data_IF_217897599389
#
_entry.id   IF_217897599389
#
_cell.length_a   1.000
_cell.length_b   1.000
_cell.length_c   1.000
_cell.angle_alpha   90.00
_cell.angle_beta   90.00
_cell.angle_gamma   90.00
#
_symmetry.space_group_name_H-M   'P 1'
#
loop_
_entity.id
_entity.type
_entity.pdbx_description
1 polymer ?
#
# COMPACT_ATOMS: atom_id res chain seq x y z
N UNK A 1 5.03 38.84 4.06
CA UNK A 1 3.83 39.95 4.66
C UNK A 1 3.88 39.34 6.32
N UNK A 2 4.50 39.38 7.45
CA UNK A 2 4.04 38.23 8.58
C UNK A 2 2.91 38.50 9.06
N UNK A 3 2.12 39.58 9.00
CA UNK A 3 0.49 40.16 9.88
C UNK A 3 -0.11 40.63 8.47
N UNK A 4 -1.39 41.15 8.57
CA UNK A 4 -2.27 41.77 8.14
C UNK A 4 -3.17 42.89 9.00
N UNK A 5 -3.14 43.90 8.71
CA UNK A 5 -4.07 45.12 9.53
C UNK A 5 -5.29 44.91 9.26
N UNK A 6 -6.11 45.12 10.25
CA UNK A 6 -7.96 45.07 10.03
C UNK A 6 -8.19 46.31 10.98
N UNK A 7 -8.95 47.19 10.35
CA UNK A 7 -9.64 48.43 11.19
C UNK A 7 -11.25 47.98 11.59
N UNK A 8 -11.37 47.62 12.90
CA UNK A 8 -12.33 47.22 13.71
C UNK A 8 -13.38 47.98 14.04
N UNK A 9 -14.57 48.79 13.37
CA UNK A 9 -15.76 49.84 14.11
C UNK A 9 -16.01 49.64 15.10
N UNK A 10 -15.95 50.50 15.71
CA UNK A 10 -16.73 50.28 17.66
C UNK A 10 -18.24 50.94 17.29
N UNK A 11 -19.16 50.02 18.16
CA UNK A 11 -20.56 50.11 18.25
C UNK A 11 -20.95 51.68 18.71
N UNK A 12 -20.08 52.28 19.75
CA UNK A 12 -20.06 53.77 20.61
C UNK A 12 -18.73 54.64 19.75
N UNK A 13 -18.76 56.00 19.72
CA UNK A 13 -17.72 57.24 19.26
C UNK A 13 -16.64 57.12 20.12
N UNK A 14 -16.08 55.67 19.95
CA UNK A 14 -14.70 55.85 20.31
C UNK A 14 -13.70 55.30 18.98
N UNK A 15 -12.37 55.32 19.31
CA UNK A 15 -11.23 55.51 18.43
C UNK A 15 -11.32 54.03 18.46
N UNK A 16 -11.56 53.70 16.59
CA UNK A 16 -11.47 52.28 16.46
C UNK A 16 -10.22 51.74 16.96
N UNK A 17 -10.20 50.02 17.33
CA UNK A 17 -9.49 49.40 17.34
C UNK A 17 -8.84 48.74 16.29
N UNK A 18 -7.24 48.42 16.28
CA UNK A 18 -6.38 48.02 15.54
C UNK A 18 -6.55 46.44 15.78
N UNK A 19 -6.70 45.53 14.67
CA UNK A 19 -6.83 44.12 14.91
C UNK A 19 -5.43 43.60 13.55
N UNK A 20 -5.15 42.78 13.89
CA UNK A 20 -4.09 42.12 13.17
C UNK A 20 -4.29 40.38 12.71
N UNK A 21 -4.05 40.09 12.02
CA UNK A 21 -4.10 38.60 11.13
C UNK A 21 -2.80 38.40 11.34
N UNK A 22 -2.02 37.31 11.93
CA UNK A 22 -0.43 37.02 12.13
C UNK A 22 -0.69 35.58 11.33
N UNK A 23 0.51 35.53 10.83
CA UNK A 23 0.65 33.98 10.44
C UNK A 23 0.84 33.14 11.05
N UNK A 24 0.74 32.24 11.06
CA UNK A 24 1.09 31.37 11.92
C UNK A 24 2.49 30.47 12.54
N UNK A 25 3.50 31.16 11.62
CA UNK A 25 5.10 31.06 12.47
C UNK A 25 5.31 32.19 12.80
N UNK A 26 4.45 33.89 12.29
CA UNK A 26 5.17 34.61 13.69
C UNK A 26 3.68 34.59 15.02
N UNK A 27 3.22 33.42 15.21
CA UNK A 27 2.09 33.44 16.17
C UNK A 27 2.84 33.03 17.28
N UNK A 28 3.98 31.87 16.60
CA UNK A 28 4.81 30.71 17.07
C UNK A 28 5.69 31.45 18.02
N UNK A 29 6.54 32.52 17.22
CA UNK A 29 7.34 33.19 17.80
C UNK A 29 6.86 34.32 18.75
N UNK A 30 5.57 34.93 18.78
CA UNK A 30 5.05 35.62 19.79
C UNK A 30 4.69 34.86 20.83
N UNK A 31 4.06 32.95 20.62
CA UNK A 31 3.89 32.65 21.91
C UNK A 31 5.36 32.35 22.71
N UNK A 32 6.02 32.26 21.59
CA UNK A 32 7.97 31.72 22.65
C UNK A 32 8.28 32.95 23.40
N UNK A 33 7.93 34.41 22.74
CA UNK A 33 8.84 35.42 23.26
C UNK A 33 7.95 36.31 24.66
N UNK A 34 6.64 35.94 24.09
CA UNK A 34 5.40 36.21 25.51
C UNK A 34 5.28 35.56 27.08
N UNK A 35 5.49 36.83 27.90
CA UNK A 35 4.94 36.22 29.30
C UNK A 35 3.38 35.78 29.86
N UNK A 36 2.85 35.10 28.90
CA UNK A 36 1.72 34.92 28.85
C UNK A 36 0.83 33.64 28.86
N UNK A 37 0.02 32.81 30.08
CA UNK A 37 -0.17 31.44 29.87
C UNK A 37 -0.39 30.52 29.20
N UNK A 38 -0.80 31.18 27.77
CA UNK A 38 -0.90 30.42 26.47
C UNK A 38 0.77 30.07 25.65
N UNK A 39 1.49 31.25 25.83
CA UNK A 39 3.10 30.89 25.72
C UNK A 39 3.77 30.20 26.31
N UNK A 40 3.24 29.81 27.87
CA UNK A 40 3.88 28.99 28.56
C UNK A 40 3.54 27.51 28.07
N UNK A 41 2.12 27.34 27.75
CA UNK A 41 1.38 25.84 27.16
C UNK A 41 2.48 25.57 25.61
N UNK A 42 2.32 26.48 24.77
CA UNK A 42 3.04 26.31 23.43
C UNK A 42 4.57 26.24 23.74
N UNK A 43 5.54 26.67 24.67
CA UNK A 43 6.55 26.08 25.19
C UNK A 43 7.03 24.52 25.45
N UNK A 44 5.91 24.38 26.89
CA UNK A 44 5.88 23.11 27.64
C UNK A 44 5.79 21.89 26.19
N UNK A 45 4.45 22.23 25.20
CA UNK A 45 4.66 21.49 24.32
C UNK A 45 5.39 21.36 23.20
N UNK A 46 6.15 22.15 22.89
CA UNK A 46 7.49 22.18 21.76
C UNK A 46 8.86 21.31 22.76
N UNK A 47 8.69 21.53 24.22
CA UNK A 47 9.44 20.60 24.77
C UNK A 47 9.40 19.08 24.76
N UNK A 48 8.38 19.04 25.35
CA UNK A 48 7.36 17.79 25.26
C UNK A 48 7.41 17.14 23.53
N UNK A 49 7.56 17.41 22.69
CA UNK A 49 7.72 17.16 21.14
C UNK A 49 9.33 16.80 20.90
N UNK A 50 10.15 17.78 21.94
CA UNK A 50 11.73 17.63 21.39
C UNK A 50 12.57 16.06 22.38
N UNK A 51 11.55 16.14 23.69
CA UNK A 51 11.93 14.76 24.21
C UNK A 51 11.13 13.56 23.08
N UNK A 52 10.10 13.81 23.12
CA UNK A 52 9.49 12.62 22.29
C UNK A 52 10.43 12.10 20.65
N UNK A 53 11.09 13.39 20.61
CA UNK A 53 11.77 12.95 19.22
C UNK A 53 12.74 12.51 19.46
N UNK A 54 13.50 13.13 20.58
CA UNK A 54 14.67 12.33 21.10
C UNK A 54 14.72 10.98 21.40
N UNK A 55 13.63 10.31 21.93
CA UNK A 55 13.68 9.29 22.16
C UNK A 55 13.46 8.03 21.29
N UNK A 56 12.71 8.80 19.98
CA UNK A 56 12.56 8.12 18.88
C UNK A 56 13.53 8.21 18.17
N UNK A 57 14.87 9.04 18.06
CA UNK A 57 15.50 9.03 17.64
C UNK A 57 17.42 8.38 18.11
N UNK A 58 16.78 7.84 19.30
CA UNK A 58 17.59 7.18 20.28
C UNK A 58 18.07 5.73 19.96
N UNK A 59 17.87 5.07 19.51
CA UNK A 59 17.71 3.87 19.30
C UNK A 59 19.42 3.92 17.25
N UNK A 60 19.59 4.46 17.73
CA UNK A 60 20.96 4.43 16.98
C UNK A 60 21.91 3.52 17.06
N UNK A 61 21.41 2.07 16.56
CA UNK A 61 22.85 0.65 16.83
C UNK A 61 24.28 1.82 16.56
N UNK A 62 24.82 1.45 17.77
CA UNK A 62 26.13 1.90 17.19
C UNK A 62 26.84 0.92 16.62
N UNK A 63 27.77 0.71 15.56
CA UNK A 63 28.25 0.18 14.67
C UNK A 63 29.87 0.19 14.88
N UNK A 64 29.92 1.36 15.94
CA UNK A 64 31.96 1.33 15.82
C UNK A 64 32.13 -0.07 16.80
N UNK A 65 31.23 -0.50 17.56
CA UNK A 65 31.61 -1.38 18.26
C UNK A 65 31.21 -2.84 17.69
N UNK A 66 32.62 -3.04 17.55
CA UNK A 66 32.92 -4.70 17.04
C UNK A 66 32.07 -5.91 17.54
N UNK A 67 31.43 -5.73 19.02
CA UNK A 67 30.40 -7.32 19.46
C UNK A 67 28.80 -6.60 18.64
N UNK A 68 28.63 -5.60 18.18
CA UNK A 68 27.11 -5.29 17.64
C UNK A 68 27.26 -5.39 16.35
N UNK A 69 28.57 -5.25 15.19
CA UNK A 69 28.59 -5.81 14.11
C UNK A 69 28.37 -7.44 14.26
N UNK A 70 29.23 -7.87 14.84
CA UNK A 70 29.28 -9.55 15.04
C UNK A 70 27.96 -10.38 15.33
N UNK A 71 27.20 -9.33 16.29
CA UNK A 71 25.77 -9.70 16.75
C UNK A 71 24.73 -10.20 15.42
N UNK A 72 24.90 -8.93 14.61
CA UNK A 72 24.57 -8.53 12.93
C UNK A 72 24.62 -9.55 12.38
N UNK A 73 26.00 -9.67 11.96
CA UNK A 73 26.02 -10.76 11.07
C UNK A 73 25.85 -12.00 11.23
N UNK A 74 26.45 -12.70 12.49
CA UNK A 74 26.13 -14.02 12.80
C UNK A 74 24.44 -14.00 12.95
N UNK A 75 23.53 -13.52 13.09
CA UNK A 75 21.54 -13.38 12.78
C UNK A 75 21.69 -13.08 11.35
N UNK A 76 22.53 -11.70 10.36
CA UNK A 76 22.22 -11.95 9.04
C UNK A 76 23.13 -13.45 8.30
N UNK A 77 23.46 -14.06 8.77
CA UNK A 77 24.23 -15.74 8.54
C UNK A 77 23.15 -16.16 8.54
N UNK A 78 23.03 -16.79 9.70
CA UNK A 78 21.54 -17.78 10.28
C UNK A 78 20.35 -17.47 9.23
N UNK A 79 20.00 -16.75 9.13
CA UNK A 79 19.34 -16.15 7.83
C UNK A 79 19.32 -16.48 6.77
N UNK A 80 20.33 -16.45 6.10
CA UNK A 80 20.66 -17.11 5.22
C UNK A 80 20.82 -17.94 4.90
N UNK A 81 21.22 -19.59 5.77
CA UNK A 81 21.14 -20.23 6.06
C UNK A 81 20.07 -21.32 5.85
N UNK A 82 19.22 -20.46 6.64
CA UNK A 82 17.71 -21.10 7.34
C UNK A 82 17.10 -20.66 5.40
N UNK A 83 17.18 -19.93 4.85
CA UNK A 83 16.52 -19.35 3.36
C UNK A 83 16.78 -20.89 2.55
N UNK A 84 18.45 -20.76 2.42
CA UNK A 84 19.28 -21.82 1.51
C UNK A 84 18.35 -23.25 1.91
N UNK A 85 18.45 -23.47 3.68
CA UNK A 85 18.01 -24.78 3.46
C UNK A 85 16.39 -25.40 2.99
N UNK A 86 15.28 -24.11 3.54
CA UNK A 86 14.28 -24.39 2.96
C UNK A 86 14.25 -24.06 1.49
N UNK A 87 15.22 -23.70 0.44
CA UNK A 87 15.23 -23.48 -0.85
C UNK A 87 15.38 -24.96 -1.42
N UNK A 88 16.53 -25.59 -0.78
CA UNK A 88 17.10 -26.87 -0.77
C UNK A 88 15.70 -28.15 -0.81
N UNK A 89 14.85 -27.20 -0.15
CA UNK A 89 13.69 -28.59 0.29
C UNK A 89 12.59 -28.31 -0.67
N UNK A 90 12.04 -26.93 -1.05
CA UNK A 90 10.92 -26.63 -1.88
C UNK A 90 11.99 -27.03 -3.57
N UNK A 91 12.93 -26.84 -3.54
CA UNK A 91 13.49 -26.94 -5.15
C UNK A 91 13.42 -28.62 -5.92
N UNK A 92 13.36 -29.48 -5.33
CA UNK A 92 12.77 -30.92 -5.47
C UNK A 92 11.29 -30.92 -5.90
N UNK A 93 10.61 -30.57 -4.93
CA UNK A 93 9.34 -30.62 -5.28
C UNK A 93 9.03 -29.18 -6.64
N UNK A 94 9.14 -28.20 -6.83
CA UNK A 94 9.45 -27.90 -8.27
C UNK A 94 9.68 -28.34 -8.85
N UNK A 95 10.95 -29.13 -8.97
CA UNK A 95 11.79 -29.81 -10.09
C UNK A 95 10.26 -30.93 -10.74
N UNK A 96 10.12 -31.55 -9.95
CA UNK A 96 8.95 -32.74 -10.12
C UNK A 96 7.81 -31.95 -10.27
N UNK A 97 7.19 -30.89 -10.16
CA UNK A 97 6.04 -30.37 -11.30
C UNK A 97 6.53 -29.53 -12.17
N UNK A 98 7.86 -28.76 -12.62
CA UNK A 98 7.77 -28.57 -14.09
C UNK A 98 7.58 -29.34 -15.44
N UNK A 99 7.64 -30.63 -15.08
CA UNK A 99 6.95 -31.68 -16.42
C UNK A 99 5.16 -31.16 -16.47
N UNK A 100 4.94 -31.14 -15.54
CA UNK A 100 3.39 -30.85 -15.20
C UNK A 100 3.09 -29.29 -15.84
N UNK A 101 3.65 -28.01 -15.41
CA UNK A 101 3.53 -26.80 -15.86
C UNK A 101 4.03 -26.96 -16.88
N UNK A 102 5.05 -27.52 -18.19
CA UNK A 102 5.21 -27.64 -19.73
C UNK A 102 4.47 -27.89 -20.17
N UNK A 103 3.29 -28.65 -20.05
CA UNK A 103 1.47 -28.26 -21.28
C UNK A 103 1.14 -26.70 -21.21
N UNK A 104 1.22 -26.31 -22.24
CA UNK A 104 0.71 -25.07 -22.35
C UNK A 104 -0.50 -25.09 -22.57
N UNK A 105 -1.05 -25.15 -21.54
CA UNK A 105 -2.48 -24.87 -21.57
C UNK A 105 -2.47 -23.36 -21.67
N UNK A 106 -3.80 -23.00 -22.83
CA UNK A 106 -3.73 -21.91 -23.09
C UNK A 106 -5.36 -21.51 -22.75
N UNK A 107 -5.55 -20.78 -21.62
CA UNK A 107 -6.58 -20.77 -21.09
C UNK A 107 -7.40 -19.56 -21.27
N UNK A 108 -9.05 -19.32 -21.23
CA UNK A 108 -9.35 -17.99 -21.35
C UNK A 108 -9.43 -17.44 -20.38
N UNK A 109 -9.91 -16.44 -20.56
CA UNK A 109 -9.86 -15.23 -19.50
C UNK A 109 -10.71 -15.69 -18.59
N UNK A 110 -12.11 -16.04 -19.13
CA UNK A 110 -13.49 -16.81 -17.81
C UNK A 110 -12.80 -17.93 -17.39
N UNK A 111 -11.93 -19.15 -18.03
CA UNK A 111 -11.49 -20.10 -17.47
C UNK A 111 -10.64 -19.90 -16.34
N UNK A 112 -9.74 -18.84 -16.52
CA UNK A 112 -8.67 -18.23 -15.46
C UNK A 112 -9.23 -17.61 -14.27
N UNK A 113 -10.48 -16.68 -14.48
CA UNK A 113 -11.11 -16.25 -13.70
C UNK A 113 -11.95 -17.27 -12.39
N UNK A 114 -12.55 -18.24 -12.86
CA UNK A 114 -13.14 -19.57 -12.49
C UNK A 114 -11.90 -20.37 -11.59
N UNK A 115 -10.90 -20.59 -12.01
CA UNK A 115 -10.07 -20.93 -11.04
C UNK A 115 -9.22 -20.12 -10.13
N UNK A 116 -9.14 -18.92 -10.27
CA UNK A 116 -9.01 -17.73 -9.13
C UNK A 116 -10.04 -17.52 -7.98
N UNK A 117 -11.19 -18.05 -8.28
CA UNK A 117 -12.32 -18.06 -7.80
C UNK A 117 -13.15 -16.37 -7.77
N UNK A 118 -12.82 -15.62 -8.90
CA UNK A 118 -12.47 -14.63 -9.22
C UNK A 118 -14.32 -14.02 -10.01
N UNK A 119 -14.52 -12.97 -10.24
CA UNK A 119 -15.33 -12.78 -11.20
C UNK A 119 -14.54 -12.11 -12.65
N UNK A 120 -15.00 -12.94 -13.92
CA UNK A 120 -14.42 -12.47 -14.64
C UNK A 120 -13.69 -11.44 -15.49
N UNK A 121 -15.23 -10.34 -15.08
CA UNK A 121 -15.38 -8.62 -15.46
C UNK A 121 -13.96 -8.17 -14.46
N UNK A 122 -14.04 -8.38 -13.32
CA UNK A 122 -12.77 -8.13 -12.48
C UNK A 122 -11.30 -8.61 -12.31
N UNK A 123 -11.00 -9.94 -12.87
CA UNK A 123 -10.02 -10.58 -13.86
C UNK A 123 -9.35 -9.57 -15.30
N UNK A 124 -10.66 -8.99 -15.72
CA UNK A 124 -10.38 -8.74 -16.96
C UNK A 124 -9.80 -6.80 -16.59
N UNK A 125 -10.72 -6.10 -15.79
CA UNK A 125 -10.46 -5.10 -15.73
C UNK A 125 -8.61 -5.13 -14.74
N UNK A 126 -8.37 -6.21 -13.86
CA UNK A 126 -7.36 -6.27 -12.93
C UNK A 126 -5.70 -6.14 -14.28
N UNK A 127 -6.07 -7.10 -15.20
CA UNK A 127 -5.15 -7.24 -16.31
C UNK A 127 -5.46 -6.21 -17.61
N UNK A 128 -6.35 -5.48 -17.26
CA UNK A 128 -6.09 -4.30 -18.93
C UNK A 128 -5.63 -3.31 -17.37
N UNK A 129 -5.59 -2.92 -15.94
CA UNK A 129 -5.19 -2.25 -14.83
C UNK A 129 -3.17 -2.27 -14.98
N UNK A 130 -3.10 -3.36 -15.31
CA UNK A 130 -1.42 -4.29 -14.88
C UNK A 130 -0.73 -4.01 -16.81
N UNK A 131 -2.06 -3.73 -17.44
CA UNK A 131 -1.01 -3.91 -18.85
C UNK A 131 -0.47 -5.18 -19.76
N UNK A 132 -1.42 -6.15 -19.26
CA UNK A 132 -1.45 -7.56 -19.57
C UNK A 132 -2.21 -7.13 -20.55
N UNK A 133 -3.41 -7.11 -21.05
CA UNK A 133 -4.17 -7.05 -22.05
C UNK A 133 -4.51 -5.41 -22.39
N UNK A 134 -5.26 -5.13 -23.47
CA UNK A 134 -5.80 -3.80 -23.88
C UNK A 134 -7.30 -4.41 -24.41
N UNK A 135 -8.09 -2.92 -24.54
CA UNK A 135 -9.43 -3.09 -25.24
C UNK A 135 -8.97 -2.61 -27.14
N UNK A 136 -9.29 -3.10 -27.81
CA UNK A 136 -9.30 -2.27 -29.40
C UNK A 136 -10.37 -2.02 -29.74
N UNK A 137 -10.32 -0.70 -30.68
CA UNK A 137 -11.54 -0.59 -31.14
C UNK A 137 -12.81 -1.05 -31.48
N UNK A 138 -12.45 -2.84 -32.14
CA UNK A 138 -13.80 -3.53 -31.83
C UNK A 138 -14.22 -4.36 -30.69
N UNK A 139 -13.53 -3.32 -29.57
CA UNK A 139 -13.89 -4.39 -28.30
C UNK A 139 -12.94 -5.36 -27.83
N UNK A 140 -12.37 -6.05 -28.92
CA UNK A 140 -11.50 -7.18 -29.01
C UNK A 140 -10.32 -7.16 -27.95
N UNK A 141 -9.94 -7.97 -26.88
CA UNK A 141 -9.23 -7.89 -25.50
C UNK A 141 -7.84 -8.62 -26.15
N UNK A 142 -6.93 -8.01 -26.45
CA UNK A 142 -5.65 -8.24 -27.09
C UNK A 142 -4.45 -8.28 -26.09
N UNK A 143 -3.41 -9.17 -25.97
CA UNK A 143 -2.55 -9.26 -24.88
C UNK A 143 -1.34 -8.05 -25.40
N UNK A 144 -0.69 -7.79 -24.24
CA UNK A 144 0.89 -6.89 -25.25
C UNK A 144 1.45 -7.32 -25.16
N UNK A 145 2.73 -7.44 -26.46
CA UNK A 145 3.43 -8.20 -26.69
C UNK A 145 4.70 -8.18 -26.13
N UNK A 146 4.76 -7.52 -24.78
CA UNK A 146 5.61 -8.11 -23.82
C UNK A 146 5.57 -9.01 -22.89
N UNK A 147 3.95 -9.29 -22.58
CA UNK A 147 3.26 -10.31 -22.06
C UNK A 147 3.51 -11.60 -22.98
N UNK A 148 3.43 -11.17 -24.25
CA UNK A 148 3.51 -12.35 -25.23
C UNK A 148 5.09 -12.78 -25.33
N UNK A 149 5.78 -12.07 -25.32
CA UNK A 149 7.56 -12.21 -24.96
C UNK A 149 8.20 -12.84 -23.80
N UNK A 150 7.49 -12.96 -22.33
CA UNK A 150 7.73 -12.85 -21.77
C UNK A 150 7.55 -14.36 -21.48
N UNK A 151 6.41 -14.78 -22.47
CA UNK A 151 5.10 -16.04 -22.21
C UNK A 151 4.33 -16.44 -21.40
N UNK A 152 3.93 -15.41 -20.84
CA UNK A 152 2.43 -15.35 -19.52
C UNK A 152 1.27 -15.05 -20.02
N UNK A 153 1.32 -14.81 -21.71
CA UNK A 153 -0.02 -14.64 -22.68
C UNK A 153 0.04 -15.28 -24.18
N UNK A 154 -0.91 -15.64 -24.71
CA UNK A 154 -0.61 -16.00 -25.95
C UNK A 154 -2.05 -15.12 -26.72
N UNK A 155 -1.39 -15.40 -28.44
CA UNK A 155 -2.81 -14.67 -29.08
C UNK A 155 -3.25 -15.84 -29.74
N UNK A 156 -4.56 -16.15 -29.98
CA UNK A 156 -5.19 -17.00 -30.83
C UNK A 156 -6.34 -16.42 -31.59
N UNK A 157 -6.34 -16.34 -32.47
CA UNK A 157 -7.77 -16.26 -33.01
C UNK A 157 -8.72 -17.36 -32.89
N UNK A 158 -10.00 -16.91 -33.09
CA UNK A 158 -10.73 -17.71 -32.28
C UNK A 158 -12.07 -17.64 -33.63
N UNK A 159 -12.95 -18.81 -34.38
CA UNK A 159 -13.72 -18.40 -35.49
C UNK A 159 -15.12 -19.03 -34.97
N UNK A 160 -15.58 -18.06 -34.49
CA UNK A 160 -16.94 -17.86 -33.79
C UNK A 160 -18.25 -18.02 -34.83
N UNK A 161 -19.06 -18.37 -34.67
CA UNK A 161 -20.59 -18.40 -35.29
C UNK A 161 -21.12 -17.66 -34.92
N UNK A 162 -21.77 -16.59 -35.75
CA UNK A 162 -23.21 -15.71 -35.23
C UNK A 162 -24.25 -15.95 -34.93
N UNK A 163 -25.35 -15.43 -35.02
CA UNK A 163 -26.92 -15.58 -34.77
C UNK A 163 -27.22 -16.19 -36.37
N UNK A 164 -26.61 -15.38 -36.94
CA UNK A 164 -26.80 -15.81 -38.20
C UNK A 164 -26.49 -16.32 -39.29
N UNK A 165 -25.08 -17.73 -38.72
CA UNK A 165 -24.38 -18.61 -39.40
C UNK A 165 -23.65 -18.19 -39.92
N UNK A 166 -23.15 -17.03 -40.21
CA UNK A 166 -21.64 -16.30 -40.75
C UNK A 166 -20.83 -16.60 -39.83
N UNK A 167 -19.51 -17.27 -40.11
CA UNK A 167 -18.77 -17.45 -39.36
C UNK A 167 -17.68 -16.01 -39.08
N UNK A 168 -17.18 -15.76 -37.92
CA UNK A 168 -16.34 -14.36 -37.78
C UNK A 168 -15.08 -15.29 -37.01
N UNK A 169 -13.78 -14.23 -37.81
CA UNK A 169 -12.51 -14.51 -37.06
C UNK A 169 -12.96 -13.42 -35.67
N UNK A 170 -12.57 -13.75 -34.28
CA UNK A 170 -12.46 -12.68 -33.72
C UNK A 170 -10.92 -13.21 -32.99
N UNK A 171 -10.56 -12.61 -32.33
CA UNK A 171 -9.16 -12.35 -31.74
C UNK A 171 -9.15 -12.46 -30.39
N UNK A 172 -8.37 -13.91 -29.77
CA UNK A 172 -8.63 -13.95 -28.26
C UNK A 172 -7.56 -14.32 -28.01
N UNK A 173 -7.45 -13.12 -26.69
CA UNK A 173 -6.44 -13.17 -25.04
C UNK A 173 -6.10 -14.28 -24.63
N UNK A 174 -5.00 -15.37 -24.20
CA UNK A 174 -4.80 -16.57 -23.84
C UNK A 174 -3.96 -16.45 -23.33
N UNK A 175 -3.95 -16.82 -21.60
CA UNK A 175 -3.38 -17.18 -20.34
C UNK A 175 -2.68 -18.44 -20.62
N UNK A 176 -1.44 -18.44 -20.47
CA UNK A 176 -0.45 -19.82 -20.13
C UNK A 176 -0.54 -20.07 -18.73
N UNK A 177 -0.20 -21.26 -19.06
CA UNK A 177 0.26 -22.27 -17.38
C UNK A 177 1.46 -21.28 -16.43
N UNK A 178 1.90 -20.41 -17.44
CA UNK A 178 2.99 -19.13 -16.49
C UNK A 178 2.55 -18.38 -16.19
N UNK A 179 1.68 -17.47 -16.79
CA UNK A 179 0.70 -16.49 -16.81
C UNK A 179 0.05 -16.95 -15.74
N UNK A 180 -0.66 -18.01 -15.30
CA UNK A 180 -1.85 -17.91 -14.26
C UNK A 180 -1.01 -18.12 -13.09
N UNK A 181 0.19 -18.97 -12.77
CA UNK A 181 1.31 -19.18 -11.97
C UNK A 181 1.43 -17.65 -11.30
N UNK A 182 1.87 -16.61 -12.03
CA UNK A 182 2.72 -16.01 -11.82
C UNK A 182 1.13 -14.73 -11.28
N UNK A 183 -0.09 -14.50 -11.86
CA UNK A 183 -1.10 -14.03 -11.78
C UNK A 183 -1.45 -14.73 -10.32
N UNK A 184 -1.99 -15.93 -9.65
CA UNK A 184 -1.89 -16.62 -8.38
C UNK A 184 -0.84 -15.94 -7.18
N UNK A 185 0.10 -15.82 -7.45
CA UNK A 185 1.32 -15.65 -6.68
C UNK A 185 1.41 -14.24 -6.52
N UNK A 186 0.77 -13.35 -7.31
CA UNK A 186 0.64 -11.79 -7.46
C UNK A 186 -0.82 -11.22 -6.60
N UNK A 187 -1.71 -11.90 -6.85
CA UNK A 187 -2.85 -11.99 -5.90
C UNK A 187 -2.96 -12.11 -4.60
N UNK A 188 -2.33 -13.78 -4.17
CA UNK A 188 -1.91 -14.10 -2.97
C UNK A 188 -1.19 -13.08 -1.87
N UNK A 189 -0.88 -12.62 -2.68
CA UNK A 189 0.21 -11.05 -1.54
C UNK A 189 -0.26 -10.06 -1.70
N UNK A 190 -1.31 -10.21 -2.63
CA UNK A 190 -2.59 -8.86 -2.29
C UNK A 190 -3.13 -9.02 -1.04
N UNK A 191 -3.63 -10.44 -0.95
CA UNK A 191 -4.61 -10.84 0.09
C UNK A 191 -3.59 -10.45 1.52
N UNK A 192 -2.66 -10.95 1.42
CA UNK A 192 -1.37 -11.14 2.71
C UNK A 192 -1.10 -9.47 3.39
N UNK A 193 -0.92 -8.87 2.29
CA UNK A 193 -0.73 -7.44 2.58
C UNK A 193 -2.25 -6.79 3.12
N UNK A 194 -3.47 -7.03 2.40
CA UNK A 194 -4.26 -6.77 3.00
C UNK A 194 -4.79 -6.90 4.63
N UNK A 195 -4.88 -8.43 4.68
CA UNK A 195 -5.08 -9.03 6.23
C UNK A 195 -4.12 -8.43 7.05
N UNK A 196 -2.66 -8.27 6.77
CA UNK A 196 -2.19 -7.47 7.73
C UNK A 196 -2.31 -6.06 8.45
N UNK A 197 -3.07 -5.38 6.74
CA UNK A 197 -3.74 -3.33 7.22
C UNK A 197 -4.98 -4.22 8.18
N UNK A 198 -5.51 -5.02 7.41
CA UNK A 198 -6.80 -4.83 8.54
C UNK A 198 -6.84 -5.51 9.56
N UNK A 199 -5.78 -6.05 10.03
CA UNK A 199 -5.21 -6.57 11.34
C UNK A 199 -4.61 -5.43 12.18
N UNK A 200 -4.01 -4.78 11.62
CA UNK A 200 -3.18 -3.37 12.11
C UNK A 200 -4.59 -1.94 12.47
N UNK A 201 -5.40 -2.20 11.10
CA UNK A 201 -6.61 -1.13 11.79
C UNK A 201 -7.27 -1.67 13.04
N UNK A 202 -7.64 -3.06 12.83
CA UNK A 202 -9.06 -3.11 13.96
C UNK A 202 -8.29 -3.03 15.42
N UNK A 203 -6.86 -3.73 15.19
CA UNK A 203 -5.94 -3.68 16.91
C UNK A 203 -5.95 -2.29 17.57
N UNK A 204 -6.11 -1.12 16.27
CA UNK A 204 -6.12 0.33 16.78
C UNK A 204 -7.14 1.04 16.90
N UNK A 205 -8.84 -0.16 16.56
CA UNK A 205 -9.52 0.33 17.14
C UNK A 205 -9.97 0.13 17.91
N UNK A 206 -9.59 -1.33 18.34
CA UNK A 206 -9.56 -2.25 19.92
C UNK A 206 -9.18 -1.08 20.95
N UNK A 207 -8.22 -0.30 20.48
CA UNK A 207 -7.35 -0.20 21.44
C UNK A 207 -7.99 1.63 21.98
N UNK A 208 -8.76 1.99 20.94
CA UNK A 208 -9.48 3.32 21.33
C UNK A 208 -10.82 2.99 22.06
N UNK A 209 -10.93 1.94 21.88
CA UNK A 209 -11.95 1.61 22.32
C UNK A 209 -12.01 1.45 23.94
N UNK A 210 -10.96 0.85 24.38
CA UNK A 210 -10.17 0.76 25.85
C UNK A 210 -9.88 1.99 25.99
N UNK A 211 -9.10 2.74 25.65
CA UNK A 211 -9.35 4.44 26.21
C UNK A 211 -10.37 5.32 26.09
N UNK A 212 -11.45 4.86 25.30
CA UNK A 212 -12.65 5.53 25.88
C UNK A 212 -13.24 5.15 27.06
N UNK A 213 -13.56 3.73 27.29
CA UNK A 213 -13.92 3.07 28.54
C UNK A 213 -13.76 3.50 29.29
N UNK A 214 -12.01 3.71 30.22
CA UNK A 214 -11.29 4.15 30.66
C UNK A 214 -11.63 5.81 31.60
N UNK A 215 -11.74 6.61 30.73
CA UNK A 215 -12.19 8.10 30.64
C UNK A 215 -13.98 7.82 31.24
N UNK A 216 -14.53 7.19 30.75
CA UNK A 216 -15.97 7.11 31.36
C UNK A 216 -15.99 6.45 32.61
N UNK A 217 -15.04 5.51 32.90
CA UNK A 217 -15.58 5.35 34.70
C UNK A 217 -14.68 6.14 35.40
N UNK A 218 -14.05 7.13 35.11
CA UNK A 218 -12.99 8.14 35.59
C UNK A 218 -13.65 9.61 36.09
N UNK A 219 -15.32 9.50 35.60
CA UNK A 219 -15.96 10.84 35.42
C UNK A 219 -17.18 10.82 36.26
N UNK A 220 -16.92 9.62 37.17
CA UNK A 220 -17.88 9.11 37.80
C UNK A 220 -17.40 8.39 39.99
N UNK A 221 -16.30 9.53 39.72
CA UNK A 221 -15.67 8.89 41.18
C UNK A 221 -15.67 10.57 41.87
#
# INVERSE_FOLDING_TARGET
MSFTKILVKSKQNARPSTEYYLTLDMAKELAMIERNEKGKQARQYFIECERKAKQMNSSQIDYSNPQVILGVFTHLKNESERKDHIIAQLTPKTEALKPLEQSDNLLSISDVAKILDMCSEDLANYLINRRWIYCRTDKSLMPYYSKINEGLMAYIPETIQTISGREKTVPSAKITSKGLKRLSMILCKQIHTQEEINDFANAKVADFKRMTATTLSSQYI
#
